data_IF_282864507389
#
_entry.id   IF_282864507389
#
_cell.length_a   1.000
_cell.length_b   1.000
_cell.length_c   1.000
_cell.angle_alpha   90.00
_cell.angle_beta   90.00
_cell.angle_gamma   90.00
#
_symmetry.space_group_name_H-M   'P 1'
#
loop_
_entity.id
_entity.type
_entity.pdbx_description
1 polymer ?
#
# COMPACT_ATOMS: atom_id res chain seq x y z
N UNK A 1 4.95 -16.72 5.37
CA UNK A 1 4.26 -16.67 4.08
C UNK A 1 3.24 -15.27 3.98
N UNK A 2 3.15 -14.46 3.11
CA UNK A 2 2.61 -13.01 2.99
C UNK A 2 0.98 -13.19 2.57
N UNK A 3 -0.06 -13.43 3.66
CA UNK A 3 -1.28 -13.11 3.57
C UNK A 3 -2.27 -12.21 2.51
N UNK A 4 -2.25 -12.95 0.93
CA UNK A 4 -2.91 -12.09 0.47
C UNK A 4 -4.45 -12.12 0.56
N UNK A 5 -5.21 -10.92 1.11
CA UNK A 5 -6.71 -10.88 1.51
C UNK A 5 -6.83 -10.45 0.59
N UNK A 6 -8.18 -11.42 0.13
CA UNK A 6 -9.16 -11.47 -0.72
C UNK A 6 -10.09 -9.86 -0.86
N UNK A 7 -9.75 -9.70 -2.28
CA UNK A 7 -10.66 -8.79 -2.70
C UNK A 7 -11.99 -8.31 -2.31
N UNK A 8 -12.72 -7.97 -1.93
CA UNK A 8 -14.04 -7.73 -1.36
C UNK A 8 -14.49 -6.80 -1.68
N UNK A 9 -15.46 -6.56 -2.71
CA UNK A 9 -16.05 -5.70 -3.89
C UNK A 9 -16.57 -4.12 -3.21
N UNK A 10 -16.79 -4.32 -1.74
CA UNK A 10 -17.54 -3.20 -0.86
C UNK A 10 -16.10 -2.60 -0.38
N UNK A 11 -15.23 -2.84 -0.73
CA UNK A 11 -13.92 -1.98 0.33
C UNK A 11 -13.38 -0.89 -0.59
N UNK A 12 -13.66 -0.65 -1.89
CA UNK A 12 -13.47 0.45 -2.49
C UNK A 12 -13.23 1.71 -2.19
N UNK A 13 -13.95 1.82 -1.22
CA UNK A 13 -13.81 3.41 -0.63
C UNK A 13 -12.27 3.95 0.84
N UNK A 14 -12.18 2.70 1.23
CA UNK A 14 -10.89 2.90 1.61
C UNK A 14 -10.26 2.28 1.52
N UNK A 15 -9.56 1.67 0.24
CA UNK A 15 -8.51 1.45 -0.31
C UNK A 15 -7.58 2.68 -0.75
N UNK A 16 -6.83 2.63 -0.58
CA UNK A 16 -5.30 4.10 -1.39
C UNK A 16 -4.58 3.22 -1.76
N UNK A 17 -3.64 3.95 -2.73
CA UNK A 17 -2.83 3.66 -3.39
C UNK A 17 -1.09 3.77 -2.85
N UNK A 18 -0.23 3.33 -2.79
CA UNK A 18 1.06 3.32 -2.02
C UNK A 18 1.51 3.65 -4.17
N UNK A 19 1.99 4.51 -4.35
CA UNK A 19 2.97 5.45 -5.34
C UNK A 19 4.24 5.30 -4.85
N UNK A 20 5.09 4.93 -5.79
CA UNK A 20 6.66 5.85 -5.62
C UNK A 20 7.01 7.16 -5.13
N UNK A 21 7.62 7.40 -4.84
CA UNK A 21 7.58 8.91 -4.44
C UNK A 21 8.59 9.61 -5.21
N UNK A 22 9.17 9.04 -6.07
CA UNK A 22 10.04 9.74 -7.53
C UNK A 22 9.36 9.13 -8.74
N UNK A 23 8.84 8.20 -8.99
CA UNK A 23 7.99 8.09 -10.30
C UNK A 23 6.37 8.01 -10.79
N UNK A 24 6.13 8.20 -8.84
CA UNK A 24 4.55 7.99 -9.17
C UNK A 24 3.82 7.04 -9.63
N UNK A 25 4.57 5.49 -9.69
CA UNK A 25 4.05 4.56 -9.93
C UNK A 25 3.59 3.52 -8.83
N UNK A 26 2.79 3.28 -9.37
CA UNK A 26 1.73 2.38 -8.71
C UNK A 26 2.63 1.08 -7.71
N UNK A 27 2.71 1.02 -6.62
CA UNK A 27 3.90 -0.22 -6.42
C UNK A 27 2.54 -0.89 -5.41
N UNK A 28 1.46 -0.70 -4.85
CA UNK A 28 0.34 -1.48 -3.89
C UNK A 28 -0.34 -0.68 -3.95
N UNK A 29 -1.53 -1.30 -2.82
CA UNK A 29 -2.57 -1.00 -2.68
C UNK A 29 -3.07 -1.30 -1.04
N UNK A 30 -3.29 -0.38 -0.60
CA UNK A 30 -3.45 -0.70 1.50
C UNK A 30 -4.99 0.08 1.48
N UNK A 31 -5.63 -0.70 2.97
CA UNK A 31 -6.77 -0.20 3.29
C UNK A 31 -6.75 0.61 4.39
N UNK A 32 -7.11 2.07 4.37
CA UNK A 32 -6.73 3.34 5.11
C UNK A 32 -7.41 2.84 6.47
N UNK A 33 -8.27 1.98 6.94
CA UNK A 33 -8.87 1.75 8.00
C UNK A 33 -7.54 0.96 8.93
N UNK A 34 -6.58 0.00 8.10
CA UNK A 34 -5.80 -0.70 8.92
C UNK A 34 -4.60 -0.43 8.76
N UNK A 35 -4.40 1.13 7.82
CA UNK A 35 -3.50 1.13 7.70
C UNK A 35 -2.42 0.36 7.16
N UNK A 36 -0.88 0.68 6.66
CA UNK A 36 0.74 -0.55 6.61
C UNK A 36 1.36 -0.03 7.68
N UNK A 37 2.15 -1.22 7.91
CA UNK A 37 2.86 -0.99 9.07
C UNK A 37 4.34 -1.71 9.15
N UNK A 38 5.43 -1.06 8.54
CA UNK A 38 6.63 -1.49 7.91
C UNK A 38 5.91 -2.22 6.31
N UNK A 39 5.85 -1.85 5.98
CA UNK A 39 5.38 -2.22 4.59
C UNK A 39 6.40 -2.02 3.36
N UNK A 40 7.10 -3.20 3.00
CA UNK A 40 8.50 -2.56 1.60
C UNK A 40 7.50 -2.99 0.63
N UNK A 41 8.05 -2.20 -0.45
CA UNK A 41 7.55 -1.91 -1.48
C UNK A 41 8.58 -1.48 -2.67
N UNK A 42 9.01 -2.61 -3.52
CA UNK A 42 9.81 -2.19 -4.62
C UNK A 42 9.31 -1.78 -5.80
N UNK A 43 9.98 -0.52 -6.37
CA UNK A 43 9.92 0.24 -7.47
C UNK A 43 11.01 -0.51 -8.44
N UNK A 44 10.42 -1.36 -9.43
CA UNK A 44 11.27 -1.60 -10.55
C UNK A 44 11.86 -0.34 -11.46
N UNK A 45 11.38 0.88 -11.70
CA UNK A 45 11.94 1.93 -12.27
C UNK A 45 13.01 2.36 -11.16
N UNK A 46 13.28 2.73 -9.92
CA UNK A 46 14.21 3.33 -8.81
C UNK A 46 15.21 2.17 -8.62
N UNK A 47 14.76 0.66 -8.60
CA UNK A 47 15.44 -0.40 -8.38
C UNK A 47 15.49 -0.29 -6.76
N UNK A 48 15.18 0.46 -6.30
CA UNK A 48 14.91 0.25 -4.62
C UNK A 48 13.71 -0.13 -3.64
N UNK A 49 13.79 -0.44 -2.60
CA UNK A 49 12.75 -0.99 -1.51
C UNK A 49 12.65 0.42 -0.80
N UNK A 50 11.44 0.65 -0.69
CA UNK A 50 10.46 1.70 -0.01
C UNK A 50 9.77 1.44 1.39
N UNK A 51 9.71 1.52 2.48
CA UNK A 51 9.28 0.69 3.46
C UNK A 51 8.41 2.21 3.84
N UNK A 52 7.20 1.58 3.88
CA UNK A 52 6.14 2.47 4.44
C UNK A 52 5.53 2.12 5.63
N UNK A 53 5.53 2.93 6.40
CA UNK A 53 4.59 3.04 7.59
C UNK A 53 3.57 4.47 7.46
N UNK A 54 2.29 4.04 7.54
CA UNK A 54 0.95 4.55 7.23
C UNK A 54 0.08 3.97 8.33
N UNK A 55 -0.45 5.20 9.25
CA UNK A 55 -1.14 4.46 10.49
C UNK A 55 -2.84 4.88 9.76
N UNK A 56 -3.36 4.31 10.31
CA UNK A 56 -4.74 3.45 9.72
C UNK A 56 -5.18 5.00 10.25
N UNK A 57 -6.13 5.08 9.64
CA UNK A 57 -7.05 6.54 9.66
C UNK A 57 -8.37 5.73 10.17
N UNK A 58 -8.54 6.68 11.69
CA UNK A 58 -9.71 6.46 12.49
C UNK A 58 -10.63 7.41 11.59
N UNK A 59 -11.70 6.96 10.60
CA UNK A 59 -12.13 7.36 10.42
C UNK A 59 -13.86 7.69 11.25
#
# INVERSE_FOLDING_TARGET
MAKQVKENPKLSKYQSEIRCPIHKCLLGKYDMRTGILNATFFCQKCKIEYTFTIPAQKI
#
